data_IF_332223771211
#
_entry.id   IF_332223771211
#
_cell.length_a   1.000
_cell.length_b   1.000
_cell.length_c   1.000
_cell.angle_alpha   90.00
_cell.angle_beta   90.00
_cell.angle_gamma   90.00
#
_symmetry.space_group_name_H-M   'P 1'
#
loop_
_entity.id
_entity.type
_entity.pdbx_description
1 polymer ?
#
# COMPACT_ATOMS: atom_id res chain seq x y z
N UNK A 1 -15.24 5.81 10.14
CA UNK A 1 -14.46 6.42 8.40
C UNK A 1 -15.59 6.06 7.99
N UNK A 2 -16.15 7.75 7.37
CA UNK A 2 -17.23 7.65 6.77
C UNK A 2 -17.39 7.63 5.37
N UNK A 3 -16.80 6.33 4.85
CA UNK A 3 -16.91 5.15 3.62
C UNK A 3 -16.45 4.02 4.71
N UNK A 4 -17.30 2.76 3.75
CA UNK A 4 -17.13 1.52 4.68
C UNK A 4 -15.63 0.46 4.44
N UNK A 5 -14.47 0.97 4.18
CA UNK A 5 -12.99 0.63 3.71
C UNK A 5 -12.60 0.31 5.17
N UNK A 6 -12.18 -0.58 5.15
CA UNK A 6 -11.03 -0.79 6.19
C UNK A 6 -9.74 -0.29 5.66
N UNK A 7 -9.17 0.47 6.34
CA UNK A 7 -8.07 1.54 6.11
C UNK A 7 -6.77 0.75 6.59
N UNK A 8 -5.55 1.06 5.94
CA UNK A 8 -4.32 0.36 6.42
C UNK A 8 -3.31 1.75 5.64
N UNK A 9 -2.71 2.11 7.30
CA UNK A 9 -1.91 2.97 7.11
C UNK A 9 -0.60 2.43 7.28
N UNK A 10 0.80 3.20 6.53
CA UNK A 10 2.27 2.62 6.84
C UNK A 10 3.20 4.05 7.12
N UNK A 11 3.64 3.83 8.32
CA UNK A 11 4.16 5.52 8.88
C UNK A 11 6.10 4.89 9.84
N UNK A 12 6.70 5.49 9.45
CA UNK A 12 8.51 5.31 9.98
C UNK A 12 8.56 4.88 11.36
N UNK A 13 7.76 5.51 12.26
CA UNK A 13 7.58 5.27 14.00
C UNK A 13 6.32 4.82 14.45
N UNK A 14 6.21 4.34 16.00
CA UNK A 14 5.73 4.26 16.46
C UNK A 14 4.57 5.52 16.70
N UNK A 15 4.86 6.39 17.37
CA UNK A 15 4.47 7.34 17.04
C UNK A 15 3.33 8.03 16.02
N UNK A 16 3.70 8.23 14.57
CA UNK A 16 3.37 8.22 13.89
C UNK A 16 2.01 7.28 13.43
N UNK A 17 2.54 5.91 13.71
CA UNK A 17 1.31 4.69 13.64
C UNK A 17 -0.19 5.08 14.59
N UNK A 18 0.39 5.54 15.56
CA UNK A 18 -0.48 5.58 16.95
C UNK A 18 -1.37 6.53 16.15
N UNK A 19 -0.97 8.33 15.48
CA UNK A 19 -1.31 9.15 15.14
C UNK A 19 -2.48 8.23 13.96
N UNK A 20 -1.87 7.77 13.17
CA UNK A 20 -2.66 7.21 11.75
C UNK A 20 -4.04 6.44 12.40
N UNK A 21 -3.96 5.60 13.71
CA UNK A 21 -5.31 5.18 14.06
C UNK A 21 -6.41 6.49 14.88
N UNK A 22 -5.56 7.28 15.57
CA UNK A 22 -6.48 8.07 15.94
C UNK A 22 -7.44 8.88 14.31
N UNK A 23 -6.40 9.18 13.72
CA UNK A 23 -7.38 9.68 12.51
C UNK A 23 -8.27 8.86 11.69
N UNK A 24 -8.62 7.23 12.28
CA UNK A 24 -9.33 6.74 12.05
C UNK A 24 -8.78 5.32 11.09
N UNK A 25 -7.71 5.31 10.91
CA UNK A 25 -6.84 4.13 10.24
C UNK A 25 -7.33 2.90 11.16
N UNK A 26 -7.65 1.79 10.35
CA UNK A 26 -8.16 0.41 11.03
C UNK A 26 -6.76 -0.22 11.32
N UNK A 27 -5.86 -0.18 10.86
CA UNK A 27 -4.20 -0.63 11.02
C UNK A 27 -3.43 0.64 10.43
N UNK A 28 -2.26 0.18 11.48
CA UNK A 28 -0.72 1.12 11.27
C UNK A 28 0.17 0.35 11.50
N UNK A 29 0.92 0.30 10.05
CA UNK A 29 2.17 -0.48 10.33
C UNK A 29 3.46 0.46 10.05
N UNK A 30 4.17 -0.09 11.19
CA UNK A 30 5.58 0.55 11.10
C UNK A 30 6.32 -0.33 10.26
N UNK A 31 6.87 0.45 9.09
CA UNK A 31 7.89 -0.52 7.69
C UNK A 31 8.69 -0.47 7.95
N UNK A 32 9.46 0.01 9.62
CA UNK A 32 10.44 -0.43 9.77
C UNK A 32 10.80 -1.63 10.46
N UNK A 33 9.61 -2.20 11.42
CA UNK A 33 9.68 -3.49 11.90
C UNK A 33 8.84 -4.61 11.29
N UNK A 34 8.10 -3.85 10.45
CA UNK A 34 7.49 -5.10 10.07
C UNK A 34 7.40 -5.10 8.66
N UNK A 35 7.16 -5.77 7.67
CA UNK A 35 6.58 -5.68 5.99
C UNK A 35 5.92 -5.97 5.51
N UNK A 36 5.45 -4.56 5.03
CA UNK A 36 3.83 -4.16 4.98
C UNK A 36 3.15 -5.11 3.97
N UNK A 37 4.00 -5.43 3.14
CA UNK A 37 3.19 -6.63 1.92
C UNK A 37 2.57 -7.91 2.62
N UNK A 38 2.79 -8.54 3.47
CA UNK A 38 3.03 -9.54 4.83
C UNK A 38 1.84 -8.80 5.62
N UNK A 39 1.76 -8.17 6.27
CA UNK A 39 0.87 -6.80 7.07
C UNK A 39 -0.71 -6.81 6.70
N UNK A 40 -0.44 -6.40 5.08
CA UNK A 40 -1.70 -5.68 4.05
C UNK A 40 -1.97 -7.50 3.46
N UNK A 41 -1.41 -8.68 3.07
CA UNK A 41 -1.92 -9.95 3.17
C UNK A 41 -3.12 -10.23 3.99
N UNK A 42 -2.02 -10.54 5.60
CA UNK A 42 -2.87 -10.67 6.77
C UNK A 42 -4.25 -9.75 6.72
N UNK A 43 -3.82 -8.75 7.20
CA UNK A 43 -5.40 -7.97 7.30
C UNK A 43 -6.15 -8.02 6.88
N UNK A 44 -6.03 -8.83 5.19
CA UNK A 44 -6.82 -8.65 4.07
C UNK A 44 -7.63 -10.15 3.84
N UNK A 45 -6.81 -11.29 4.75
CA UNK A 45 -7.27 -12.44 4.60
C UNK A 45 -6.42 -13.35 3.48
N UNK A 46 -5.26 -12.64 3.31
CA UNK A 46 -4.98 -13.50 1.66
C UNK A 46 -5.09 -12.40 0.63
N UNK A 47 -5.89 -11.56 0.46
CA UNK A 47 -6.63 -10.72 -0.70
C UNK A 47 -6.02 -9.80 -1.00
N UNK A 48 -5.35 -9.29 -0.60
CA UNK A 48 -4.59 -7.70 -0.94
C UNK A 48 -5.16 -6.54 -0.88
N UNK A 49 -4.66 -5.19 -0.56
CA UNK A 49 -5.35 -4.04 -0.88
C UNK A 49 -6.30 -3.72 -2.29
N UNK A 50 -7.39 -3.67 -2.21
CA UNK A 50 -8.24 -3.19 -3.31
C UNK A 50 -7.70 -1.63 -4.08
N UNK A 51 -7.21 -0.54 -2.99
CA UNK A 51 -6.32 0.56 -3.36
C UNK A 51 -5.91 0.82 -2.73
N UNK A 52 -4.18 1.40 -3.41
CA UNK A 52 -2.99 1.48 -2.74
C UNK A 52 -3.16 2.92 -3.41
N UNK A 53 -2.72 3.86 -1.89
CA UNK A 53 -2.59 5.21 -2.58
C UNK A 53 -0.88 5.54 -2.29
N UNK A 54 -0.06 5.43 -3.51
CA UNK A 54 1.58 5.13 -3.07
C UNK A 54 1.90 7.10 -3.66
N UNK A 55 2.83 7.24 -2.32
CA UNK A 55 3.49 8.45 -1.94
C UNK A 55 4.65 8.55 -2.21
N UNK A 56 5.30 7.34 -2.34
CA UNK A 56 6.71 6.78 -1.87
C UNK A 56 7.58 6.08 -3.07
N UNK A 57 6.95 5.72 -4.28
CA UNK A 57 7.24 5.26 -5.10
C UNK A 57 8.66 4.73 -4.99
N UNK A 58 9.61 4.71 -6.14
CA UNK A 58 10.70 3.69 -6.56
C UNK A 58 10.56 2.73 -5.89
N UNK A 59 11.50 1.84 -5.31
CA UNK A 59 11.03 0.52 -5.26
C UNK A 59 9.60 -0.26 -4.23
N UNK A 60 8.97 0.66 -4.05
CA UNK A 60 7.54 0.87 -3.64
C UNK A 60 6.77 0.46 -4.53
N UNK A 61 6.79 0.77 -6.03
CA UNK A 61 5.96 0.30 -6.76
C UNK A 61 6.05 -1.41 -6.90
N UNK A 62 7.06 -1.93 -6.95
CA UNK A 62 7.33 -4.02 -7.29
C UNK A 62 6.79 -3.90 -6.12
N UNK A 63 6.68 -3.41 -4.70
CA UNK A 63 6.22 -3.96 -3.34
C UNK A 63 4.53 -4.26 -3.33
N UNK A 64 3.93 -2.77 -4.04
CA UNK A 64 2.57 -2.21 -4.65
C UNK A 64 1.86 -3.55 -5.02
N UNK A 65 2.40 -4.07 -6.21
CA UNK A 65 1.98 -4.59 -7.07
C UNK A 65 1.58 -5.99 -6.27
N UNK A 66 2.73 -6.45 -5.42
CA UNK A 66 2.40 -7.67 -4.09
C UNK A 66 1.58 -7.65 -3.22
N UNK A 67 1.20 -6.36 -2.64
CA UNK A 67 0.64 -5.92 -1.70
C UNK A 67 -1.63 -5.66 -2.19
N UNK A 68 -1.28 -5.35 -3.71
CA UNK A 68 -2.27 -5.36 -4.30
C UNK A 68 -2.95 -6.25 -4.69
N UNK A 69 -5.00 -6.43 -3.94
CA UNK A 69 -5.35 -7.50 -4.83
C UNK A 69 -5.82 -7.86 -6.31
N UNK A 70 -6.14 -8.67 -6.14
CA UNK A 70 -6.73 -9.22 -8.20
C UNK A 70 -7.36 -8.04 -8.55
N UNK A 71 -7.46 -7.63 -9.52
CA UNK A 71 -8.28 -6.11 -9.86
C UNK A 71 -8.06 -4.73 -8.85
N UNK A 72 -6.84 -4.89 -8.25
CA UNK A 72 -6.51 -3.79 -7.72
C UNK A 72 -6.36 -2.65 -8.27
N UNK A 73 -6.31 -1.55 -7.93
CA UNK A 73 -6.00 -0.01 -8.18
C UNK A 73 -4.77 0.62 -7.20
N UNK A 74 -3.87 1.02 -7.89
CA UNK A 74 -2.83 1.74 -7.68
C UNK A 74 -2.85 3.36 -8.03
N UNK A 75 -2.96 4.43 -7.18
CA UNK A 75 -2.88 5.67 -7.64
C UNK A 75 -1.44 6.15 -6.92
N UNK A 76 -0.50 7.05 -8.07
CA UNK A 76 0.92 7.23 -7.70
C UNK A 76 0.64 8.89 -7.51
N UNK A 77 0.81 9.22 -6.49
CA UNK A 77 0.34 10.58 -6.09
C UNK A 77 1.75 11.47 -5.75
N UNK A 78 2.68 10.77 -5.21
CA UNK A 78 3.90 11.68 -5.31
C UNK A 78 5.36 10.36 -5.43
N UNK A 79 6.34 10.75 -5.03
CA UNK A 79 7.62 10.26 -5.50
C UNK A 79 9.01 10.48 -4.58
N UNK A 80 8.18 10.59 -3.58
CA UNK A 80 9.64 10.83 -2.16
C UNK A 80 10.69 9.59 -2.11
N UNK A 81 10.78 8.49 -2.88
CA UNK A 81 12.00 7.14 -2.83
C UNK A 81 12.39 7.52 -4.19
N UNK A 82 11.72 8.55 -5.17
CA UNK A 82 12.49 8.62 -6.15
C UNK A 82 11.65 8.12 -7.45
N UNK A 83 11.76 8.91 -8.87
CA UNK A 83 10.50 8.80 -9.96
C UNK A 83 10.65 7.55 -10.32
N UNK A 84 12.14 6.95 -10.35
CA UNK A 84 12.05 5.66 -10.94
C UNK A 84 12.18 4.44 -10.45
N UNK A 85 11.31 3.55 -10.95
CA UNK A 85 11.21 2.01 -10.58
C UNK A 85 11.88 1.27 -11.11
N UNK A 86 11.87 0.18 -10.65
CA UNK A 86 12.21 -1.29 -11.36
C UNK A 86 11.02 -2.31 -11.20
N UNK A 87 10.10 -2.78 -11.90
CA UNK A 87 9.25 -3.59 -11.44
C UNK A 87 8.59 -5.01 -12.49
N UNK A 88 8.43 -5.94 -11.43
CA UNK A 88 8.14 -7.12 -12.15
C UNK A 88 6.70 -6.91 -12.80
N UNK A 89 6.50 -6.82 -14.46
CA UNK A 89 5.04 -6.48 -14.33
C UNK A 89 4.01 -7.88 -15.01
N UNK A 90 4.55 -8.64 -15.03
CA UNK A 90 3.76 -9.99 -14.95
C UNK A 90 2.47 -9.82 -13.67
N UNK A 91 3.31 -9.31 -12.37
CA UNK A 91 2.38 -9.40 -11.08
C UNK A 91 1.43 -8.36 -11.14
N UNK A 92 1.34 -7.22 -12.11
CA UNK A 92 0.32 -6.36 -12.87
C UNK A 92 -0.14 -7.09 -13.89
N UNK A 93 -0.03 -8.08 -14.70
CA UNK A 93 -0.81 -8.43 -15.56
C UNK A 93 -1.55 -9.38 -15.41
N UNK A 94 -0.67 -10.51 -14.45
CA UNK A 94 -1.78 -11.54 -13.37
C UNK A 94 -2.75 -11.00 -12.53
N UNK A 95 -2.51 -10.37 -12.10
CA UNK A 95 -3.67 -9.34 -10.99
C UNK A 95 -4.52 -8.50 -11.52
N UNK A 96 -4.38 -8.10 -13.10
CA UNK A 96 -5.30 -7.12 -13.68
C UNK A 96 -5.35 -5.97 -12.85
N UNK A 97 -3.89 -5.37 -12.71
CA UNK A 97 -3.77 -4.14 -11.75
C UNK A 97 -4.06 -2.74 -12.65
N UNK A 98 -4.50 -1.81 -12.33
CA UNK A 98 -4.81 -0.76 -12.84
C UNK A 98 -3.38 0.17 -11.99
N UNK A 99 -2.83 1.00 -12.61
CA UNK A 99 -1.88 2.23 -11.91
C UNK A 99 -2.13 3.29 -12.61
N UNK A 100 -2.66 4.19 -11.86
CA UNK A 100 -2.44 5.56 -12.70
C UNK A 100 -1.54 6.88 -11.40
N UNK A 101 -1.08 7.95 -12.46
CA UNK A 101 -1.14 9.14 -11.58
C UNK A 101 -2.10 10.09 -11.67
N UNK A 102 -1.65 11.04 -9.98
CA UNK A 102 -2.68 11.80 -9.86
C UNK A 102 -1.96 13.55 -9.36
#
# INVERSE_FOLDING_TARGET
CPVGAYVISTAGSQEKCDACLKLGADRAINYREEDFVAAVKDATGGKGANVILDMVGGDYVARNYEAAAVEGRIVQIATQSGAVASADFSKMMVKRLTHTGS
#
